data_IF_912208824881
#
_entry.id   IF_912208824881
#
_cell.length_a   1.000
_cell.length_b   1.000
_cell.length_c   1.000
_cell.angle_alpha   90.00
_cell.angle_beta   90.00
_cell.angle_gamma   90.00
#
_symmetry.space_group_name_H-M   'P 1'
#
loop_
_entity.id
_entity.type
_entity.pdbx_description
1 polymer ?
#
# COMPACT_ATOMS: atom_id res chain seq x y z
N UNK A 1 -0.15 -19.14 16.87
CA UNK A 1 -0.64 -18.26 16.06
C UNK A 1 -1.96 -18.21 15.54
N UNK A 2 -3.12 -17.07 15.75
CA UNK A 2 -4.33 -17.25 14.99
C UNK A 2 -4.39 -15.69 14.34
N UNK A 3 -4.34 -15.65 12.96
CA UNK A 3 -4.43 -14.61 11.89
C UNK A 3 -6.07 -15.25 12.43
N UNK A 4 -6.47 -13.94 11.74
CA UNK A 4 -8.04 -14.25 11.09
C UNK A 4 -8.04 -14.74 10.15
N UNK A 5 -9.11 -16.05 10.21
CA UNK A 5 -9.36 -16.60 8.67
C UNK A 5 -9.53 -15.89 7.69
N UNK A 6 -10.12 -15.17 7.91
CA UNK A 6 -10.80 -14.09 6.77
C UNK A 6 -9.66 -12.75 6.72
N UNK A 7 -8.73 -12.49 6.10
CA UNK A 7 -8.36 -10.84 6.36
C UNK A 7 -8.84 -10.15 5.30
N UNK A 8 -9.58 -9.38 5.70
CA UNK A 8 -10.67 -8.48 4.91
C UNK A 8 -9.94 -7.82 4.07
N UNK A 9 -9.21 -7.88 2.81
CA UNK A 9 -8.48 -6.69 1.92
C UNK A 9 -9.01 -6.86 0.30
N UNK A 10 -9.06 -6.12 -0.07
CA UNK A 10 -9.08 -6.34 -2.01
C UNK A 10 -8.64 -5.59 -2.34
N UNK A 11 -8.22 -5.52 -4.13
CA UNK A 11 -7.02 -5.28 -4.56
C UNK A 11 -8.30 -4.59 -5.88
N UNK A 12 -8.45 -3.44 -6.10
CA UNK A 12 -9.75 -2.57 -7.06
C UNK A 12 -8.48 -2.50 -8.15
N UNK A 13 -9.07 -2.67 -9.16
CA UNK A 13 -8.46 -2.25 -10.68
C UNK A 13 -9.29 -0.96 -11.27
N UNK A 14 -8.75 0.08 -11.35
CA UNK A 14 -9.22 1.53 -11.34
C UNK A 14 -9.17 1.61 -13.50
N UNK A 15 -10.15 1.31 -13.85
CA UNK A 15 -9.62 2.22 -15.86
C UNK A 15 -10.46 3.24 -15.88
N UNK A 16 -9.73 4.36 -16.83
CA UNK A 16 -9.91 5.56 -17.03
C UNK A 16 -9.73 6.16 -18.72
N UNK A 17 -10.64 5.98 -19.05
CA UNK A 17 -10.68 6.85 -20.57
C UNK A 17 -9.85 8.65 -20.49
N UNK A 18 -8.52 8.08 -21.01
CA UNK A 18 -7.83 9.86 -21.13
C UNK A 18 -8.26 10.56 -21.91
N UNK A 19 -8.94 11.64 -21.20
CA UNK A 19 -9.23 13.38 -21.82
C UNK A 19 -8.82 14.35 -22.62
N UNK A 20 -7.47 14.05 -21.98
CA UNK A 20 -5.83 15.78 -22.44
C UNK A 20 -4.93 14.30 -22.07
N UNK A 21 -3.97 14.84 -22.63
CA UNK A 21 -2.47 13.98 -22.20
C UNK A 21 -2.20 13.59 -20.52
N UNK A 22 -1.82 12.71 -20.43
CA UNK A 22 -1.25 12.57 -18.97
C UNK A 22 0.42 12.05 -19.04
N UNK A 23 0.95 12.92 -18.36
CA UNK A 23 1.93 12.83 -18.15
C UNK A 23 2.83 11.83 -16.82
N UNK A 24 3.13 10.99 -16.57
CA UNK A 24 3.61 10.01 -15.69
C UNK A 24 4.75 10.39 -15.77
N UNK A 25 5.24 10.46 -14.00
CA UNK A 25 6.68 10.50 -14.49
C UNK A 25 7.19 8.99 -14.10
N UNK A 26 9.17 8.76 -13.99
CA UNK A 26 9.16 7.35 -13.80
C UNK A 26 8.40 6.39 -12.99
N UNK A 27 8.30 6.53 -12.05
CA UNK A 27 7.34 5.92 -10.62
C UNK A 27 6.16 6.64 -10.41
N UNK A 28 5.14 6.65 -11.35
CA UNK A 28 3.76 7.39 -10.53
C UNK A 28 3.44 6.98 -9.48
N UNK A 29 3.06 6.10 -8.70
CA UNK A 29 2.60 5.58 -7.36
C UNK A 29 2.09 7.19 -6.46
N UNK A 30 3.93 8.09 -6.35
CA UNK A 30 3.11 8.76 -5.06
C UNK A 30 2.38 10.13 -6.09
N UNK A 31 2.90 10.35 -7.43
CA UNK A 31 1.41 11.21 -8.18
C UNK A 31 0.00 11.04 -8.05
N UNK A 32 -0.32 9.35 -7.79
CA UNK A 32 -1.14 8.92 -7.98
C UNK A 32 -1.78 9.08 -6.14
N UNK A 33 -0.91 8.72 -5.52
CA UNK A 33 -1.43 9.19 -4.11
C UNK A 33 -1.66 10.71 -3.60
N UNK A 34 -0.84 11.49 -4.06
CA UNK A 34 -0.69 12.82 -3.96
C UNK A 34 -2.29 13.46 -4.65
N UNK A 35 -2.62 13.11 -5.76
CA UNK A 35 -4.14 13.90 -6.44
C UNK A 35 -5.14 12.87 -5.37
N UNK A 36 -5.03 11.66 -5.36
CA UNK A 36 -6.05 10.96 -4.27
C UNK A 36 -6.29 11.24 -2.97
N UNK A 37 -5.18 11.75 -2.37
CA UNK A 37 -5.55 12.61 -0.98
C UNK A 37 -5.79 13.83 -0.58
N UNK A 38 -5.67 14.72 -1.80
CA UNK A 38 -6.17 15.89 -2.10
C UNK A 38 -7.40 16.12 -2.42
N UNK A 39 -7.94 14.96 -3.27
CA UNK A 39 -9.26 14.67 -3.75
C UNK A 39 -9.91 14.31 -2.44
N UNK A 40 -9.58 13.19 -1.94
CA UNK A 40 -10.59 12.75 -1.08
C UNK A 40 -10.62 13.96 -0.16
N UNK A 41 -9.56 14.48 0.28
CA UNK A 41 -10.09 15.55 1.68
C UNK A 41 -10.50 16.75 1.19
N UNK A 42 -10.61 17.35 -0.14
CA UNK A 42 -11.34 18.15 -0.52
C UNK A 42 -13.10 17.32 -0.80
N UNK A 43 -13.19 16.27 -1.28
CA UNK A 43 -14.51 15.99 -0.74
C UNK A 43 -15.18 15.92 0.47
N UNK A 44 -14.24 14.92 1.52
CA UNK A 44 -14.82 14.47 2.41
C UNK A 44 -14.36 15.43 3.53
N UNK A 45 -13.27 16.82 3.46
CA UNK A 45 -13.84 17.87 4.98
C UNK A 45 -14.53 19.15 5.03
N UNK A 46 -15.30 18.75 5.57
CA UNK A 46 -16.44 19.80 5.64
C UNK A 46 -15.80 20.94 6.90
N UNK A 47 -14.83 21.14 7.43
CA UNK A 47 -14.32 22.18 8.10
C UNK A 47 -13.70 23.21 7.47
N UNK A 48 -13.09 22.58 6.67
CA UNK A 48 -11.97 23.06 5.36
C UNK A 48 -10.90 23.69 6.15
N UNK A 49 -10.68 23.23 7.36
CA UNK A 49 -9.02 23.44 8.22
C UNK A 49 -7.72 23.16 7.75
N UNK A 50 -6.78 24.29 7.41
CA UNK A 50 -5.93 23.64 6.91
C UNK A 50 -4.68 22.12 7.81
N UNK A 51 -5.40 22.35 8.70
CA UNK A 51 -4.75 20.96 9.47
C UNK A 51 -5.50 20.12 10.01
N UNK A 52 -5.37 19.03 10.07
CA UNK A 52 -6.80 18.19 10.50
C UNK A 52 -6.08 18.15 11.95
N UNK A 53 -5.16 17.76 12.44
CA UNK A 53 -5.03 17.16 13.89
C UNK A 53 -5.90 18.55 14.80
N UNK A 54 -5.91 19.11 14.86
CA UNK A 54 -6.51 20.57 15.64
C UNK A 54 -8.23 19.69 15.63
N UNK A 55 -8.78 19.75 14.44
CA UNK A 55 -10.07 19.83 13.84
C UNK A 55 -11.15 18.85 14.89
N UNK A 56 -12.13 19.17 15.45
CA UNK A 56 -12.74 18.48 16.36
C UNK A 56 -13.92 16.74 15.88
N UNK A 57 -13.64 17.18 14.07
CA UNK A 57 -13.92 15.68 13.03
C UNK A 57 -12.57 14.35 13.16
N UNK A 58 -11.34 15.09 13.53
CA UNK A 58 -10.33 14.20 13.27
C UNK A 58 -10.35 12.90 13.16
N UNK A 59 -11.15 12.39 14.92
CA UNK A 59 -11.01 11.00 14.88
C UNK A 59 -12.63 10.35 13.94
N UNK A 60 -13.27 10.97 13.68
CA UNK A 60 -14.80 10.18 13.13
C UNK A 60 -14.33 11.04 11.26
N UNK A 61 -13.76 11.79 11.21
CA UNK A 61 -13.51 12.08 9.72
C UNK A 61 -13.32 10.84 8.66
N UNK A 62 -14.16 10.52 7.73
CA UNK A 62 -13.78 9.74 6.45
C UNK A 62 -12.03 10.23 6.02
N UNK A 63 -11.40 11.18 5.95
CA UNK A 63 -9.94 11.47 5.45
C UNK A 63 -8.88 11.13 6.24
N UNK A 64 -8.74 10.79 7.52
CA UNK A 64 -7.82 10.43 8.25
C UNK A 64 -7.95 9.28 8.34
N UNK A 65 -9.39 8.48 8.66
CA UNK A 65 -9.41 7.15 8.63
C UNK A 65 -9.23 6.35 7.38
N UNK A 66 -8.90 6.85 6.34
CA UNK A 66 -8.67 5.94 4.85
C UNK A 66 -6.55 6.87 4.56
N UNK A 67 -6.61 8.08 4.85
CA UNK A 67 -5.39 8.76 3.85
C UNK A 67 -4.47 9.04 5.20
N UNK A 68 -4.85 9.71 6.46
CA UNK A 68 -3.95 10.17 7.33
C UNK A 68 -4.57 9.60 8.57
N UNK A 69 -4.29 8.38 8.91
CA UNK A 69 -4.95 7.37 10.11
C UNK A 69 -4.22 7.96 11.40
N UNK A 70 -4.97 8.30 12.32
CA UNK A 70 -4.61 8.95 13.51
C UNK A 70 -4.04 7.53 14.11
N UNK A 71 -2.72 8.21 14.52
CA UNK A 71 -2.12 7.05 15.56
C UNK A 71 -3.10 7.09 16.54
N UNK A 72 -3.68 5.77 18.02
CA UNK A 72 -3.87 5.82 19.18
C UNK A 72 -3.45 7.20 20.14
N UNK A 73 -4.42 7.14 21.10
CA UNK A 73 -4.03 7.98 21.91
C UNK A 73 -2.94 7.26 23.59
N UNK A 74 -3.36 6.05 23.63
CA UNK A 74 -2.05 5.52 24.14
C UNK A 74 -2.54 4.26 23.90
N UNK A 75 -1.51 3.54 23.56
CA UNK A 75 -1.01 2.15 23.11
C UNK A 75 0.19 1.19 24.04
N UNK A 76 -0.10 0.40 24.46
CA UNK A 76 0.78 -0.69 25.98
C UNK A 76 1.81 -0.45 25.18
N UNK A 77 2.72 -1.06 24.20
CA UNK A 77 3.83 -1.31 23.75
C UNK A 77 5.10 -0.14 23.58
N UNK A 78 4.29 1.28 22.53
CA UNK A 78 4.98 2.22 21.96
C UNK A 78 4.15 3.17 21.73
N UNK A 79 4.67 4.80 21.43
CA UNK A 79 4.55 6.33 21.02
C UNK A 79 4.35 5.70 19.29
N UNK A 80 3.62 5.62 18.60
CA UNK A 80 3.34 5.66 17.22
C UNK A 80 2.84 7.04 16.92
N UNK A 81 4.19 7.77 16.24
CA UNK A 81 4.02 8.44 15.98
C UNK A 81 3.14 8.95 14.17
N UNK A 82 3.08 7.48 13.33
CA UNK A 82 2.18 6.98 12.71
C UNK A 82 2.10 5.54 12.57
N UNK A 83 0.68 4.81 12.11
CA UNK A 83 0.05 3.49 12.10
C UNK A 83 0.20 3.77 10.36
N UNK A 84 0.26 2.59 9.82
CA UNK A 84 0.35 2.03 8.41
C UNK A 84 -1.44 3.04 8.07
N UNK A 85 -1.48 2.94 6.93
CA UNK A 85 -2.86 3.13 6.41
C UNK A 85 -3.69 2.32 5.73
N UNK A 86 -4.53 1.95 6.00
CA UNK A 86 -5.31 0.66 5.23
C UNK A 86 -5.28 0.69 3.50
N UNK A 87 -4.30 1.41 2.80
CA UNK A 87 -4.54 0.90 1.40
C UNK A 87 -2.96 1.13 1.09
N UNK A 88 -2.98 1.14 -0.51
CA UNK A 88 -1.55 1.06 -1.31
C UNK A 88 -2.29 1.32 -2.65
N UNK A 89 -1.53 2.02 -3.08
CA UNK A 89 -1.58 2.72 -4.73
C UNK A 89 -0.87 1.63 -5.55
N UNK A 90 -0.76 0.73 -6.24
CA UNK A 90 -0.33 0.06 -7.34
C UNK A 90 -0.28 0.72 -8.63
N UNK A 91 0.86 0.92 -8.79
CA UNK A 91 0.79 2.59 -10.65
C UNK A 91 0.65 1.22 -11.44
N UNK A 92 0.66 1.96 -12.59
CA UNK A 92 0.72 1.30 -13.72
C UNK A 92 2.71 0.88 -13.50
N UNK A 93 2.97 0.23 -14.50
CA UNK A 93 4.35 0.03 -14.86
C UNK A 93 5.23 0.92 -14.73
N UNK A 94 6.89 0.52 -14.28
CA UNK A 94 7.43 1.58 -13.71
C UNK A 94 8.11 1.92 -15.07
N UNK A 95 8.30 3.17 -15.47
CA UNK A 95 8.59 3.96 -16.54
C UNK A 95 8.01 5.17 -16.90
N UNK A 96 8.85 6.07 -17.52
CA UNK A 96 7.95 7.42 -17.73
C UNK A 96 7.70 7.33 -19.39
N UNK A 97 5.65 7.70 -18.89
CA UNK A 97 4.89 7.54 -20.13
C UNK A 97 3.99 8.86 -20.14
N UNK A 98 3.52 9.07 -21.14
CA UNK A 98 2.49 10.13 -21.77
C UNK A 98 1.30 9.21 -22.53
N UNK A 99 0.39 9.19 -21.65
CA UNK A 99 -0.82 8.75 -22.42
C UNK A 99 -1.67 9.43 -23.11
N UNK A 100 -1.87 9.37 -23.99
CA UNK A 100 -2.64 10.51 -25.53
C UNK A 100 -4.06 9.79 -25.08
N UNK A 101 -5.22 11.45 -25.62
CA UNK A 101 -6.65 10.62 -25.34
C UNK A 101 -6.98 9.55 -26.40
N UNK A 102 -8.27 8.86 -25.17
CA UNK A 102 -8.44 7.73 -26.03
C UNK A 102 -7.87 6.35 -25.74
N UNK A 103 -6.38 7.01 -24.64
CA UNK A 103 -6.09 5.58 -24.29
C UNK A 103 -6.66 5.46 -22.73
N UNK A 104 -6.36 4.04 -23.04
CA UNK A 104 -6.73 3.39 -20.78
C UNK A 104 -5.44 3.84 -20.51
N UNK A 105 -5.79 4.17 -19.21
CA UNK A 105 -4.83 4.21 -18.24
C UNK A 105 -5.78 3.56 -17.07
N UNK A 106 -4.86 2.21 -16.44
CA UNK A 106 -5.48 1.45 -15.03
C UNK A 106 -3.95 1.36 -14.45
N UNK A 107 -4.65 1.37 -12.72
CA UNK A 107 -3.69 0.38 -12.04
C UNK A 107 -4.37 0.29 -10.65
N UNK A 108 -4.29 -0.42 -10.05
CA UNK A 108 -4.91 -0.96 -8.60
C UNK A 108 -4.83 -0.15 -7.19
N UNK A 109 -5.53 -0.35 -6.80
CA UNK A 109 -5.80 0.06 -5.60
C UNK A 109 -6.22 -0.86 -4.26
N UNK A 110 -5.33 -1.23 -3.55
CA UNK A 110 -5.34 -2.25 -2.71
C UNK A 110 -5.82 -1.64 -0.89
N UNK A 111 -7.53 -2.16 -0.78
CA UNK A 111 -8.21 -1.66 0.33
C UNK A 111 -8.09 -2.80 2.02
N UNK A 112 -7.68 -2.68 2.82
CA UNK A 112 -7.76 -2.92 4.02
C UNK A 112 -8.62 -2.94 5.27
N UNK A 113 -9.02 -4.07 5.40
CA UNK A 113 -9.85 -3.90 7.08
C UNK A 113 -11.48 -2.29 6.55
N UNK A 114 -11.21 -1.56 7.93
CA UNK A 114 -12.47 -0.54 7.47
C UNK A 114 -12.68 0.19 6.33
N UNK A 115 -11.23 0.16 5.58
CA UNK A 115 -11.43 1.00 4.28
C UNK A 115 -12.17 0.61 3.43
N UNK A 116 -12.36 -0.85 3.18
CA UNK A 116 -13.32 -1.33 2.42
C UNK A 116 -14.55 -0.85 2.75
N UNK A 117 -14.77 -0.48 4.04
CA UNK A 117 -16.32 0.45 3.88
C UNK A 117 -16.43 2.20 3.38
N UNK A 118 -15.16 2.36 2.61
CA UNK A 118 -15.59 3.77 2.15
C UNK A 118 -15.14 4.09 0.61
N UNK A 119 -15.41 2.56 0.06
CA UNK A 119 -14.84 2.05 -1.27
C UNK A 119 -15.79 3.23 -2.27
N UNK A 120 -17.00 3.46 -1.97
CA UNK A 120 -17.86 4.86 -2.90
C UNK A 120 -17.28 5.67 -2.53
N UNK A 121 -16.69 6.81 -1.46
CA UNK A 121 -15.95 7.71 -1.00
C UNK A 121 -14.60 7.47 -1.90
N UNK A 122 -14.23 6.88 -2.08
CA UNK A 122 -12.60 6.24 -2.68
C UNK A 122 -12.75 6.47 -4.15
N UNK A 123 -13.98 5.47 -4.60
CA UNK A 123 -14.14 5.97 -6.34
C UNK A 123 -14.82 7.62 -6.58
N UNK A 124 -15.62 8.24 -5.61
CA UNK A 124 -15.72 9.28 -6.36
C UNK A 124 -14.47 10.52 -6.27
N UNK A 125 -13.49 9.83 -4.94
CA UNK A 125 -12.12 11.00 -4.94
C UNK A 125 -11.51 10.56 -5.79
N UNK A 126 -11.31 9.45 -6.69
CA UNK A 126 -10.50 9.21 -7.90
C UNK A 126 -11.33 9.71 -8.87
N UNK A 127 -12.80 9.96 -9.30
CA UNK A 127 -13.81 10.19 -10.34
C UNK A 127 -13.12 12.02 -10.07
N UNK A 128 -12.96 12.66 -8.73
CA UNK A 128 -12.57 13.96 -8.89
C UNK A 128 -11.37 13.95 -8.73
N UNK A 129 -10.24 13.14 -8.37
CA UNK A 129 -8.69 13.11 -8.66
C UNK A 129 -8.53 13.50 -10.64
N UNK A 130 -8.93 12.82 -10.82
CA UNK A 130 -8.32 12.76 -12.67
C UNK A 130 -9.27 13.82 -13.50
N UNK A 131 -10.66 14.47 -13.09
CA UNK A 131 -10.96 15.77 -13.17
C UNK A 131 -10.25 16.56 -12.73
N UNK A 132 -9.77 16.93 -11.81
CA UNK A 132 -9.30 17.95 -11.43
C UNK A 132 -7.32 18.13 -11.94
N UNK A 133 -7.22 17.27 -13.08
CA UNK A 133 -5.63 17.23 -13.33
C UNK A 133 -4.76 16.05 -12.39
N UNK A 134 -4.15 14.93 -12.95
CA UNK A 134 -3.51 14.35 -13.00
C UNK A 134 -1.60 14.54 -13.30
N UNK A 135 -0.38 14.35 -12.76
CA UNK A 135 1.06 14.71 -13.68
C UNK A 135 1.57 16.20 -13.93
N UNK A 136 2.22 15.97 -14.83
CA UNK A 136 2.67 17.39 -15.76
C UNK A 136 1.86 17.68 -16.50
N UNK A 137 1.03 19.13 -16.13
CA UNK A 137 0.55 19.90 -17.17
C UNK A 137 -1.42 19.16 -16.63
N UNK A 138 -1.69 18.89 -15.61
CA UNK A 138 -2.68 18.64 -15.32
C UNK A 138 -3.82 17.55 -16.31
N UNK A 139 -3.11 16.64 -16.58
CA UNK A 139 -4.12 15.63 -17.52
C UNK A 139 -4.97 15.01 -17.07
N UNK A 140 -6.01 14.69 -17.74
CA UNK A 140 -7.54 15.02 -16.78
C UNK A 140 -7.78 13.02 -18.35
N UNK A 141 -8.37 12.20 -17.32
CA UNK A 141 -9.31 11.64 -17.55
C UNK A 141 -10.59 11.21 -16.50
N UNK A 142 -11.36 10.10 -17.38
CA UNK A 142 -12.87 9.75 -16.81
C UNK A 142 -12.87 8.51 -16.39
N UNK A 143 -12.76 8.08 -14.92
CA UNK A 143 -13.35 6.62 -14.41
C UNK A 143 -14.37 6.01 -15.24
N UNK A 144 -14.06 5.31 -16.20
CA UNK A 144 -14.74 4.11 -16.65
C UNK A 144 -15.40 2.84 -15.70
N UNK A 145 -14.67 2.38 -15.14
CA UNK A 145 -15.01 1.44 -14.63
C UNK A 145 -13.64 0.46 -13.22
N UNK A 146 -14.06 0.22 -12.43
CA UNK A 146 -14.03 -0.65 -11.64
C UNK A 146 -14.31 -2.16 -11.23
N UNK A 147 -13.40 -2.36 -11.13
CA UNK A 147 -13.18 -4.55 -10.86
C UNK A 147 -12.23 -4.89 -9.79
N UNK A 148 -12.89 -5.54 -9.13
CA UNK A 148 -12.43 -6.54 -8.38
C UNK A 148 -12.65 -8.42 -8.70
N UNK A 149 -11.20 -8.42 -9.38
CA UNK A 149 -10.91 -9.78 -9.99
C UNK A 149 -11.39 -9.86 -11.53
N UNK A 150 -12.04 -10.75 -11.77
CA UNK A 150 -13.24 -10.13 -13.11
C UNK A 150 -14.20 -9.85 -13.36
N UNK A 151 -14.60 -9.33 -11.94
CA UNK A 151 -15.92 -8.93 -12.00
C UNK A 151 -16.13 -7.26 -11.64
N UNK A 152 -16.84 -6.91 -12.11
CA UNK A 152 -16.96 -5.21 -12.60
C UNK A 152 -18.03 -4.71 -11.87
N UNK A 153 -17.73 -3.86 -10.93
CA UNK A 153 -18.40 -3.63 -9.54
C UNK A 153 -18.62 -2.27 -9.73
N UNK A 154 -18.02 -1.42 -10.61
CA UNK A 154 -18.77 -0.10 -10.89
C UNK A 154 -18.66 -0.16 -12.57
N UNK A 155 -19.45 0.66 -12.82
CA UNK A 155 -19.30 0.97 -14.66
C UNK A 155 -20.32 2.25 -14.49
N UNK A 156 -19.34 3.64 -15.50
CA UNK A 156 -19.59 5.10 -15.51
C UNK A 156 -20.82 5.11 -16.01
N UNK A 157 -21.62 4.01 -16.60
CA UNK A 157 -22.68 4.47 -17.79
C UNK A 157 -23.67 3.80 -17.00
N UNK A 158 -23.21 2.94 -15.99
CA UNK A 158 -24.62 2.29 -15.09
C UNK A 158 -24.99 3.17 -13.87
N UNK A 159 -23.46 3.94 -13.66
CA UNK A 159 -23.63 5.00 -12.17
C UNK A 159 -23.85 3.96 -10.89
N UNK A 160 -23.87 3.11 -10.97
CA UNK A 160 -24.06 1.79 -10.06
C UNK A 160 -22.39 1.73 -9.35
N UNK A 161 -22.21 1.26 -8.12
CA UNK A 161 -21.50 0.54 -7.20
C UNK A 161 -22.07 -0.48 -6.26
N UNK A 162 -21.78 -1.59 -6.62
CA UNK A 162 -21.49 -2.55 -6.43
C UNK A 162 -20.79 -3.15 -4.77
N UNK A 163 -21.37 -3.20 -3.83
CA UNK A 163 -20.12 -3.17 -2.39
C UNK A 163 -20.27 -4.92 -2.68
N UNK A 164 -18.89 -5.22 -2.39
CA UNK A 164 -18.35 -6.65 -2.14
C UNK A 164 -17.93 -6.54 -0.37
N UNK A 165 -17.70 -7.92 -0.17
CA UNK A 165 -17.33 -8.10 1.11
C UNK A 165 -16.18 -9.34 1.15
N UNK A 166 -14.90 -9.07 0.36
CA UNK A 166 -14.19 -9.29 -0.03
C UNK A 166 -12.62 -9.95 1.07
N UNK A 167 -12.69 -11.21 1.50
CA UNK A 167 -11.20 -11.70 2.27
C UNK A 167 -10.51 -12.09 1.37
N UNK A 168 -9.44 -12.45 1.58
CA UNK A 168 -8.00 -13.06 0.96
C UNK A 168 -8.23 -14.28 1.40
N UNK A 169 -7.56 -15.47 0.36
CA UNK A 169 -7.79 -16.25 0.73
C UNK A 169 -7.27 -16.72 1.65
N UNK A 170 -7.03 -17.86 2.88
CA UNK A 170 -5.73 -18.34 3.66
C UNK A 170 -4.93 -18.65 2.96
N UNK A 171 -3.67 -18.30 3.30
CA UNK A 171 -2.12 -18.67 2.97
C UNK A 171 -2.09 -20.38 3.11
N UNK A 172 -1.34 -21.05 2.17
CA UNK A 172 -1.24 -22.57 2.35
C UNK A 172 -0.68 -22.77 4.12
N UNK A 173 -1.24 -24.03 4.40
CA UNK A 173 -0.80 -24.37 5.99
C UNK A 173 0.25 -25.58 5.21
N UNK A 174 0.88 -25.65 4.39
CA UNK A 174 1.80 -26.37 3.76
C UNK A 174 3.44 -26.06 4.76
N UNK A 175 3.99 -27.02 5.51
CA UNK A 175 5.45 -26.76 5.85
C UNK A 175 6.30 -26.21 4.39
N UNK A 176 7.26 -25.38 4.94
CA UNK A 176 7.93 -24.42 4.09
C UNK A 176 8.85 -24.35 4.27
N UNK A 177 10.03 -24.80 3.64
CA UNK A 177 11.42 -24.57 3.73
C UNK A 177 11.97 -23.54 2.97
N UNK A 178 11.35 -23.21 1.84
CA UNK A 178 12.03 -22.11 1.26
C UNK A 178 11.34 -21.89 0.41
N UNK A 179 11.42 -20.25 0.28
CA UNK A 179 10.10 -19.32 -0.67
C UNK A 179 11.57 -17.93 -1.14
N UNK A 180 11.48 -18.03 -2.45
CA UNK A 180 11.80 -16.55 -3.81
C UNK A 180 10.83 -15.32 -3.52
N UNK A 181 10.90 -14.67 -3.05
CA UNK A 181 10.26 -13.33 -3.14
C UNK A 181 11.12 -12.85 -4.06
N UNK A 182 9.95 -11.82 -5.16
CA UNK A 182 10.37 -11.04 -6.20
C UNK A 182 9.87 -9.66 -6.32
N UNK A 183 10.85 -8.75 -5.76
CA UNK A 183 10.47 -7.56 -5.54
C UNK A 183 10.44 -6.48 -6.78
N UNK A 184 9.02 -6.59 -7.15
CA UNK A 184 8.65 -5.72 -8.41
C UNK A 184 9.30 -4.40 -8.16
N UNK A 185 9.24 -3.92 -6.65
CA UNK A 185 9.10 -2.60 -6.79
C UNK A 185 10.17 -1.95 -5.51
N UNK A 186 10.56 -1.02 -5.63
CA UNK A 186 12.11 -0.90 -4.31
C UNK A 186 11.33 -0.93 -2.85
N UNK A 187 11.87 -2.03 -2.49
CA UNK A 187 12.09 -2.12 -0.76
C UNK A 187 12.76 -1.12 -0.24
N UNK A 188 12.42 -0.72 1.16
CA UNK A 188 13.25 0.27 2.06
C UNK A 188 12.60 0.15 3.17
N UNK A 189 13.92 -0.45 3.93
CA UNK A 189 13.43 -0.91 5.33
C UNK A 189 14.64 -0.01 6.09
N UNK A 190 14.32 0.59 7.14
CA UNK A 190 14.78 1.30 8.46
C UNK A 190 15.16 0.61 9.67
N UNK A 191 16.73 0.98 9.71
CA UNK A 191 16.67 1.11 11.36
C UNK A 191 16.96 2.57 12.01
N UNK A 192 16.02 2.58 13.25
CA UNK A 192 16.01 4.27 13.99
C UNK A 192 15.97 5.46 12.71
N UNK A 193 14.97 4.94 11.84
CA UNK A 193 14.97 5.75 10.79
C UNK A 193 15.92 5.89 9.57
N UNK A 194 16.95 5.47 10.05
CA UNK A 194 18.19 5.52 9.07
C UNK A 194 17.95 4.37 8.10
N UNK A 195 18.13 4.49 6.34
CA UNK A 195 17.71 3.31 5.10
C UNK A 195 18.50 2.48 5.51
N UNK A 196 18.44 1.26 5.47
CA UNK A 196 19.29 0.04 5.49
C UNK A 196 19.89 -0.33 4.13
N UNK A 197 21.51 -0.28 3.91
CA UNK A 197 22.16 -0.92 2.80
C UNK A 197 21.55 -2.29 2.36
N UNK A 198 21.16 -2.22 0.85
CA UNK A 198 21.70 -3.64 -0.11
C UNK A 198 21.93 -4.80 0.87
N UNK A 199 23.34 -4.61 0.83
CA UNK A 199 24.11 -5.40 1.58
C UNK A 199 23.54 -5.91 3.16
N UNK A 200 23.40 -4.99 4.01
CA UNK A 200 22.80 -4.85 5.41
C UNK A 200 21.99 -5.78 5.89
N UNK A 201 20.84 -5.96 4.48
CA UNK A 201 19.61 -6.11 4.80
C UNK A 201 19.17 -7.57 5.18
N UNK A 202 18.95 -7.94 6.05
CA UNK A 202 18.66 -9.41 6.73
C UNK A 202 17.58 -9.78 6.56
N UNK A 203 17.26 -11.23 5.93
CA UNK A 203 16.08 -12.11 6.48
C UNK A 203 15.42 -11.65 7.37
N UNK A 204 15.64 -12.07 8.44
CA UNK A 204 15.28 -10.87 9.93
C UNK A 204 14.83 -9.83 9.69
N UNK A 205 15.27 -8.76 8.86
CA UNK A 205 14.86 -7.27 8.75
C UNK A 205 13.99 -7.64 8.09
N UNK A 206 13.68 -8.21 7.31
CA UNK A 206 12.48 -8.26 6.36
C UNK A 206 10.87 -9.14 6.97
N UNK A 207 11.23 -10.13 7.76
CA UNK A 207 10.34 -11.24 8.24
C UNK A 207 9.84 -10.59 9.38
N UNK A 208 10.76 -9.53 10.11
CA UNK A 208 9.84 -8.74 11.28
C UNK A 208 9.08 -7.64 10.47
N UNK A 209 9.92 -6.84 9.60
CA UNK A 209 9.22 -5.74 8.61
C UNK A 209 7.65 -6.34 8.46
N UNK A 210 7.60 -7.17 7.76
CA UNK A 210 6.15 -8.02 7.56
C UNK A 210 5.28 -8.27 8.67
N UNK A 211 5.96 -8.84 9.85
CA UNK A 211 5.05 -9.31 11.28
C UNK A 211 4.39 -8.00 11.91
N UNK A 212 5.38 -6.77 12.04
CA UNK A 212 5.03 -5.63 12.43
C UNK A 212 3.94 -5.09 11.42
N UNK A 213 4.11 -4.79 10.43
CA UNK A 213 3.12 -4.25 9.47
C UNK A 213 1.50 -4.83 9.60
N UNK A 214 1.70 -6.55 9.76
CA UNK A 214 0.65 -6.98 10.04
C UNK A 214 -0.32 -6.92 10.45
N UNK A 215 0.85 -6.85 12.07
CA UNK A 215 0.03 -6.76 13.22
C UNK A 215 -0.59 -5.19 13.46
N UNK A 216 -0.19 -4.32 13.01
CA UNK A 216 -0.59 -2.59 13.44
C UNK A 216 -1.58 -2.62 12.25
N UNK A 217 -1.84 -3.60 10.80
CA UNK A 217 -3.50 -3.31 10.07
C UNK A 217 -3.97 -4.27 10.82
N UNK A 218 -3.91 -4.94 11.74
CA UNK A 218 -4.77 -6.11 12.01
C UNK A 218 -5.42 -5.23 13.57
N UNK A 219 -4.47 -4.77 14.58
CA UNK A 219 -5.11 -3.71 15.52
C UNK A 219 -5.86 -2.92 15.51
N UNK A 220 -5.06 -2.27 14.23
CA UNK A 220 -5.98 -0.41 13.89
C UNK A 220 -6.71 -0.88 12.76
N UNK A 221 -7.05 -2.20 12.14
CA UNK A 221 -8.08 -1.59 10.99
C UNK A 221 -8.99 -2.77 11.35
N UNK A 222 -8.92 -3.76 11.39
CA UNK A 222 -9.83 -4.81 11.87
C UNK A 222 -10.20 -4.95 12.99
N UNK A 223 -9.75 -4.22 13.88
CA UNK A 223 -10.35 -4.15 15.55
C UNK A 223 -9.54 -5.59 16.09
N UNK A 224 -8.71 -6.66 15.77
CA UNK A 224 -8.35 -7.55 16.35
C UNK A 224 -6.77 -7.47 16.78
N UNK A 225 -6.22 -7.58 17.83
CA UNK A 225 -4.78 -7.78 17.89
C UNK A 225 -4.09 -9.61 17.57
N UNK A 226 -3.34 -9.28 17.13
CA UNK A 226 -2.46 -10.28 16.99
C UNK A 226 -1.87 -10.92 18.67
N UNK A 227 -2.27 -12.27 18.66
CA UNK A 227 -1.11 -13.13 19.55
C UNK A 227 -0.22 -13.58 19.25
N UNK A 228 1.24 -12.94 18.97
CA UNK A 228 2.60 -13.18 18.61
C UNK A 228 3.12 -13.29 19.74
N UNK A 229 4.07 -14.64 19.81
CA UNK A 229 5.11 -13.94 20.71
C UNK A 229 5.96 -13.35 19.53
N UNK A 230 6.13 -12.11 19.46
CA UNK A 230 7.66 -11.01 19.01
C UNK A 230 8.69 -11.48 19.45
N UNK A 231 9.23 -12.39 20.05
CA UNK A 231 10.56 -12.13 20.25
C UNK A 231 11.20 -13.74 19.83
N UNK A 232 10.07 -14.54 20.09
CA UNK A 232 10.57 -16.04 19.40
C UNK A 232 10.58 -15.83 18.09
N UNK A 233 9.53 -15.23 17.55
CA UNK A 233 9.38 -15.31 16.06
C UNK A 233 10.71 -14.01 15.86
N UNK A 234 11.07 -13.07 16.10
CA UNK A 234 12.23 -12.41 15.84
C UNK A 234 13.42 -13.49 15.76
N UNK A 235 14.02 -14.17 17.27
CA UNK A 235 14.65 -14.89 17.16
C UNK A 235 14.61 -16.23 15.93
N UNK A 236 13.25 -16.95 15.52
CA UNK A 236 13.51 -17.84 14.28
C UNK A 236 13.70 -16.83 13.37
N UNK A 237 13.20 -15.70 12.98
CA UNK A 237 13.66 -15.05 11.79
C UNK A 237 15.22 -14.68 12.00
N UNK A 238 16.41 -14.87 12.61
CA UNK A 238 17.33 -14.69 13.09
C UNK A 238 18.25 -16.27 12.24
N UNK A 239 17.30 -17.07 12.47
CA UNK A 239 18.29 -18.53 12.02
C UNK A 239 17.67 -18.82 10.61
N UNK A 240 16.88 -17.89 10.27
CA UNK A 240 16.85 -17.79 8.08
C UNK A 240 17.59 -17.55 7.68
N UNK A 241 18.22 -18.19 6.97
CA UNK A 241 19.35 -17.91 5.68
C UNK A 241 18.54 -17.36 4.61
N UNK A 242 19.59 -16.32 3.37
CA UNK A 242 19.11 -16.05 2.08
C UNK A 242 20.17 -15.47 1.71
N UNK A 243 19.56 -15.85 0.44
CA UNK A 243 20.55 -15.90 -0.76
C UNK A 243 19.79 -14.59 -1.72
N UNK A 244 20.49 -13.55 -1.73
CA UNK A 244 20.24 -12.18 -2.35
C UNK A 244 20.31 -12.03 -4.18
N UNK A 245 20.01 -11.83 -5.14
CA UNK A 245 19.82 -10.97 -6.21
C UNK A 245 18.94 -10.01 -6.41
N UNK A 246 19.51 -9.11 -5.80
CA UNK A 246 18.86 -7.55 -5.42
C UNK A 246 20.17 -6.98 -5.87
N UNK A 247 19.63 -5.51 -6.94
CA UNK A 247 20.07 -4.55 -7.41
C UNK A 247 19.55 -3.34 -6.18
N UNK A 248 20.24 -2.46 -6.78
CA UNK A 248 19.95 -0.75 -6.36
C UNK A 248 18.99 -0.07 -7.06
N UNK A 249 17.51 -0.09 -7.24
CA UNK A 249 17.42 1.08 -7.87
C UNK A 249 17.03 2.15 -7.55
N UNK A 250 17.99 3.02 -7.94
CA UNK A 250 17.78 4.76 -7.70
C UNK A 250 16.52 5.28 -8.22
N UNK A 251 15.51 6.28 -7.81
CA UNK A 251 15.27 7.42 -8.40
C UNK A 251 14.47 8.89 -7.66
N UNK A 252 14.31 9.68 -7.97
CA UNK A 252 14.40 11.21 -7.16
C UNK A 252 12.80 11.34 -7.76
N UNK A 253 12.34 12.16 -6.15
CA UNK A 253 11.05 12.67 -7.02
C UNK A 253 11.07 14.01 -6.25
N UNK A 254 9.94 14.86 -6.92
CA UNK A 254 10.17 16.06 -5.84
C UNK A 254 8.72 16.08 -4.92
N UNK A 255 8.90 16.69 -3.76
CA UNK A 255 8.06 16.53 -2.87
C UNK A 255 7.14 17.77 -2.66
N UNK A 256 5.71 17.70 -3.27
CA UNK A 256 5.16 19.10 -3.00
C UNK A 256 4.98 19.09 -1.47
N UNK A 257 4.70 18.95 -0.59
CA UNK A 257 4.51 18.58 0.51
C UNK A 257 6.14 19.42 1.48
N UNK A 258 6.89 18.90 0.89
CA UNK A 258 8.21 19.41 1.76
C UNK A 258 9.12 20.26 0.61
N UNK A 259 8.67 20.51 -0.49
CA UNK A 259 9.23 21.34 -1.36
C UNK A 259 10.85 21.25 -2.17
N UNK A 260 10.92 19.61 -1.70
CA UNK A 260 12.24 19.23 -1.77
C UNK A 260 12.87 17.65 -2.59
N UNK A 261 13.55 17.85 -3.26
CA UNK A 261 13.82 16.49 -4.02
C UNK A 261 14.37 15.33 -2.84
N UNK A 262 13.71 14.50 -2.87
CA UNK A 262 14.00 13.01 -2.35
C UNK A 262 14.51 11.98 -3.03
N UNK A 263 15.55 11.30 -2.24
CA UNK A 263 16.21 9.96 -2.85
C UNK A 263 15.28 9.09 -2.45
N UNK A 264 14.82 8.44 -3.38
CA UNK A 264 13.69 7.20 -2.75
C UNK A 264 14.01 5.37 -3.52
N UNK A 265 15.56 5.71 -3.65
CA UNK A 265 15.61 4.39 -3.89
C UNK A 265 15.93 3.41 -2.78
N UNK A 266 15.83 2.45 -3.43
CA UNK A 266 15.75 0.95 -2.57
C UNK A 266 15.91 -0.24 -3.39
N UNK A 267 16.09 -1.38 -3.16
CA UNK A 267 16.18 -2.95 -3.23
C UNK A 267 15.03 -3.69 -4.52
N UNK A 268 15.31 -4.42 -5.54
CA UNK A 268 14.63 -4.79 -6.13
C UNK A 268 15.73 -6.08 -6.78
N UNK A 269 14.32 -6.73 -7.19
CA UNK A 269 15.31 -8.53 -7.55
C UNK A 269 14.59 -9.48 -7.03
N UNK A 270 15.13 -10.31 -7.06
CA UNK A 270 14.86 -12.14 -6.18
C UNK A 270 15.48 -12.26 -5.10
N UNK A 271 14.73 -12.30 -4.11
CA UNK A 271 15.43 -12.57 -2.50
C UNK A 271 15.06 -14.10 -2.22
N UNK A 272 15.46 -14.64 -1.85
CA UNK A 272 15.00 -16.31 -1.78
C UNK A 272 16.24 -16.54 -0.21
N UNK A 273 14.45 -17.18 0.97
CA UNK A 273 14.53 -17.45 1.83
C UNK A 273 15.00 -18.83 2.16
N UNK A 274 15.83 -19.42 2.78
CA UNK A 274 15.71 -20.80 3.57
C UNK A 274 16.09 -20.95 4.86
N UNK A 275 15.12 -22.19 5.72
CA UNK A 275 15.01 -22.36 6.62
C UNK A 275 13.76 -22.68 7.20
N UNK A 276 13.26 -22.72 8.48
CA UNK A 276 11.92 -23.09 8.50
C UNK A 276 10.83 -22.28 8.42
N UNK A 277 10.10 -22.22 7.45
CA UNK A 277 9.37 -21.16 6.71
C UNK A 277 7.76 -20.57 7.25
N UNK A 278 7.96 -21.63 8.18
CA UNK A 278 6.01 -21.82 8.35
C UNK A 278 5.66 -21.06 9.05
N UNK A 279 6.39 -20.31 10.03
CA UNK A 279 5.67 -19.52 11.54
C UNK A 279 5.96 -18.13 10.06
N UNK A 280 6.14 -17.69 9.61
CA UNK A 280 6.47 -16.69 8.75
C UNK A 280 5.44 -16.64 7.10
N UNK A 281 4.72 -18.19 6.87
CA UNK A 281 4.02 -18.00 5.81
C UNK A 281 2.69 -17.28 5.72
N UNK A 282 2.06 -16.83 6.54
CA UNK A 282 1.36 -16.28 6.60
C UNK A 282 1.17 -14.42 6.26
N UNK A 283 2.02 -14.11 7.15
CA UNK A 283 3.00 -12.87 6.44
C UNK A 283 3.21 -12.67 5.62
N UNK A 284 4.55 -13.87 4.49
CA UNK A 284 4.93 -13.66 3.70
C UNK A 284 3.87 -13.54 2.36
N UNK A 285 2.20 -14.15 2.82
CA UNK A 285 1.47 -14.24 1.42
C UNK A 285 0.74 -12.85 1.93
N UNK A 286 0.43 -12.37 3.34
CA UNK A 286 -0.57 -11.46 3.39
C UNK A 286 0.31 -9.80 2.47
N UNK A 287 2.01 -10.03 2.86
CA UNK A 287 2.49 -9.44 2.58
C UNK A 287 2.58 -8.64 1.09
N UNK A 288 2.55 -9.78 0.23
CA UNK A 288 1.85 -9.84 -1.55
C UNK A 288 0.68 -8.23 -1.88
N UNK A 289 -0.14 -8.46 -0.43
CA UNK A 289 -0.91 -7.53 -0.74
C UNK A 289 -0.38 -6.41 0.00
N UNK A 290 -0.04 -6.03 1.39
CA UNK A 290 -0.05 -5.07 2.14
C UNK A 290 1.54 -4.41 1.59
N UNK A 291 2.54 -4.91 1.07
CA UNK A 291 3.60 -4.25 0.54
C UNK A 291 4.01 -4.65 1.78
N UNK A 292 6.05 -3.94 1.88
CA UNK A 292 6.29 -3.67 2.99
C UNK A 292 7.49 -2.58 2.70
N UNK A 293 7.76 -2.89 4.36
CA UNK A 293 8.82 -0.68 4.00
C UNK A 293 8.34 0.78 4.35
N UNK A 294 9.15 1.62 4.10
CA UNK A 294 8.37 2.18 3.67
C UNK A 294 7.99 3.34 2.92
N UNK A 295 6.79 3.71 2.65
CA UNK A 295 6.04 4.34 1.89
C UNK A 295 5.72 3.20 0.93
N UNK A 296 5.08 2.25 1.57
CA UNK A 296 3.98 1.24 0.80
C UNK A 296 2.75 1.75 -0.06
N UNK A 297 2.82 2.80 0.95
CA UNK A 297 0.95 3.37 0.48
C UNK A 297 0.99 3.96 -0.86
N UNK A 298 2.40 4.28 -1.55
CA UNK A 298 2.41 4.65 -2.69
C UNK A 298 3.20 3.48 -3.76
N UNK A 299 3.13 2.31 -3.45
CA UNK A 299 3.38 0.98 -4.02
C UNK A 299 4.78 0.41 -3.69
N UNK A 300 5.71 1.11 -3.10
CA UNK A 300 6.91 0.19 -2.79
C UNK A 300 6.99 -0.59 -1.98
N UNK A 301 7.74 -1.68 -1.64
CA UNK A 301 8.10 -2.69 -1.69
C UNK A 301 6.93 -3.82 -1.66
N UNK A 302 6.71 -3.94 -2.86
CA UNK A 302 5.53 -5.05 -3.28
C UNK A 302 6.83 -6.41 -4.02
N UNK A 303 6.24 -6.90 -3.37
CA UNK A 303 6.79 -8.67 -3.79
C UNK A 303 5.60 -9.54 -4.19
N UNK A 304 6.19 -10.19 -5.25
CA UNK A 304 5.17 -11.76 -5.23
C UNK A 304 5.91 -13.00 -4.87
N UNK A 305 5.71 -14.07 -4.23
CA UNK A 305 6.14 -15.21 -4.32
C UNK A 305 5.61 -16.15 -5.43
N UNK A 306 7.41 -16.19 -5.86
CA UNK A 306 7.95 -16.95 -7.00
C UNK A 306 7.78 -18.52 -7.04
N UNK A 307 6.84 -19.33 -7.72
CA UNK A 307 6.09 -20.97 -7.42
C UNK A 307 7.94 -22.16 -6.90
#
# INVERSE_FOLDING_TARGET
MTLPTHFPAARYRFEFAVETPIRLPEYAGSTLRGVFGNALRRTACMTRQKDCKPCPLYRTCPYPAVFETPAPEQHALQKFSQIPNPYVVEPPAWGERVHAPGETLAFHFVLMGRALGHLPLIVYAWQRAFQHGVGKGDGKARLTRVSHEAEVIFDADEGTLRQLKPSLPPPSSEARSSATLRFTTPLRLQHNGKPIGADELSARDLLVGLIKRTALISEFHLGQKLDLDFHALADAASTIESEKRLHWRDWTRYSNRQKQEMALGGVVGDWTLRGDLTPFLPFLHLGQWLHVGKNATFGLGRFDIAE
#
